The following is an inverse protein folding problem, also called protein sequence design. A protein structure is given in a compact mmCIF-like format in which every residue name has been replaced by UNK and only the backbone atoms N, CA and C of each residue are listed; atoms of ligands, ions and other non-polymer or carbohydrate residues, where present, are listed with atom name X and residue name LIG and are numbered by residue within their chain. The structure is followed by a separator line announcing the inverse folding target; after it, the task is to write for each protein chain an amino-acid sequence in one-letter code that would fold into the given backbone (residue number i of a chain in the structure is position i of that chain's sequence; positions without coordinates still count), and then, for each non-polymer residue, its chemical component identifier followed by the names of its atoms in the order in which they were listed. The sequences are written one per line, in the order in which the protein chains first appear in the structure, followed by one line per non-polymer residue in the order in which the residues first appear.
data_IF_769676466846
#
_entry.id   IF_769676466846
#
_cell.length_a   1.000
_cell.length_b   1.000
_cell.length_c   1.000
_cell.angle_alpha   90.00
_cell.angle_beta   90.00
_cell.angle_gamma   90.00
#
_symmetry.space_group_name_H-M   'P 1'
#
loop_
_entity.id
_entity.type
_entity.pdbx_description
1 polymer ?
#
# COMPACT_ATOMS: atom_id res chain seq x y z
N UNK A 1 15.59 -5.56 6.14
CA UNK A 1 14.35 -5.57 7.51
C UNK A 1 14.33 -4.28 7.92
N UNK A 2 13.04 -4.34 8.24
CA UNK A 2 12.33 -2.69 8.78
C UNK A 2 13.35 -2.42 10.08
N UNK A 3 14.08 -1.61 10.69
CA UNK A 3 15.07 -0.70 11.76
C UNK A 3 14.17 -0.07 12.64
N UNK A 4 13.42 0.57 11.61
CA UNK A 4 12.42 1.48 13.10
C UNK A 4 11.20 1.74 12.23
N UNK A 5 10.06 2.36 13.42
CA UNK A 5 8.82 2.54 12.83
C UNK A 5 8.44 3.63 13.85
N UNK A 6 7.83 4.84 13.29
CA UNK A 6 7.21 5.70 13.75
C UNK A 6 5.65 5.44 13.76
N UNK A 7 5.23 6.03 14.77
CA UNK A 7 3.28 5.90 14.65
C UNK A 7 2.56 7.42 14.34
N UNK A 8 1.71 7.32 13.26
CA UNK A 8 0.75 8.46 13.45
C UNK A 8 -0.20 8.52 13.27
N UNK A 9 -1.18 9.20 12.94
CA UNK A 9 -2.90 9.51 13.41
C UNK A 9 -3.29 9.18 11.84
N UNK A 10 -2.61 9.68 10.77
CA UNK A 10 -2.69 9.60 9.16
C UNK A 10 -1.38 9.77 8.63
N UNK A 11 -1.42 9.34 7.52
CA UNK A 11 -0.41 9.33 7.15
C UNK A 11 -0.51 10.65 5.18
N UNK A 12 0.16 11.64 5.66
CA UNK A 12 -0.45 13.06 4.73
C UNK A 12 0.81 13.05 3.45
N UNK A 13 0.10 12.32 2.40
CA UNK A 13 1.09 12.10 0.76
C UNK A 13 1.84 13.49 0.73
N UNK A 14 0.94 14.91 0.09
CA UNK A 14 1.47 15.71 0.36
C UNK A 14 2.95 16.09 0.91
N UNK A 15 2.65 15.47 2.02
CA UNK A 15 3.85 16.24 2.68
C UNK A 15 4.58 15.58 3.20
N UNK A 16 4.41 14.22 3.09
CA UNK A 16 5.02 13.09 3.24
C UNK A 16 5.44 13.13 4.81
N UNK A 17 4.39 12.77 5.61
CA UNK A 17 4.98 12.93 7.40
C UNK A 17 3.33 12.47 7.86
N UNK A 18 3.17 12.51 9.30
CA UNK A 18 2.07 12.36 9.82
C UNK A 18 1.55 13.48 9.75
N UNK A 19 -0.25 13.79 9.70
CA UNK A 19 -0.69 15.03 10.90
C UNK A 19 -0.45 15.16 11.83
N UNK A 20 -0.48 13.72 13.17
CA UNK A 20 -0.03 14.37 14.58
C UNK A 20 1.03 12.56 14.77
N UNK A 21 1.66 13.05 14.92
CA UNK A 21 2.95 11.49 15.70
C UNK A 21 2.23 11.17 17.32
N UNK A 22 2.03 9.97 17.27
CA UNK A 22 1.73 9.05 18.22
C UNK A 22 3.08 8.00 19.17
N UNK A 23 3.00 8.28 19.84
CA UNK A 23 3.64 7.05 20.69
C UNK A 23 3.28 5.81 20.15
N UNK A 24 4.53 4.88 20.20
CA UNK A 24 4.29 3.14 20.01
C UNK A 24 3.40 2.81 21.03
N UNK A 25 3.06 3.31 21.93
CA UNK A 25 1.57 2.96 23.09
C UNK A 25 0.78 3.38 22.51
N UNK A 26 0.47 4.90 22.21
CA UNK A 26 -0.80 4.82 21.60
C UNK A 26 -1.22 4.28 20.78
N UNK A 27 -0.45 3.72 19.35
CA UNK A 27 -0.79 3.24 18.42
C UNK A 27 -1.31 1.89 18.55
N UNK A 28 -0.37 1.31 19.50
CA UNK A 28 -0.59 -0.35 19.88
C UNK A 28 -2.02 -0.28 20.74
N UNK A 29 -2.53 0.62 21.13
CA UNK A 29 -3.82 0.73 22.19
C UNK A 29 -5.15 0.89 20.91
N UNK A 30 -4.46 1.91 20.08
CA UNK A 30 -5.55 2.09 18.92
C UNK A 30 -5.27 0.73 18.09
N UNK A 31 -4.63 0.07 17.98
CA UNK A 31 -4.32 -1.13 17.09
C UNK A 31 -5.49 -2.18 17.98
N UNK A 32 -5.29 -2.51 18.99
CA UNK A 32 -6.07 -3.47 19.74
C UNK A 32 -7.57 -2.96 20.01
N UNK A 33 -7.96 -2.01 20.31
CA UNK A 33 -9.28 -1.09 20.09
C UNK A 33 -9.78 -1.10 18.60
N UNK A 34 -8.65 -1.33 17.19
CA UNK A 34 -9.39 -1.64 15.72
C UNK A 34 -9.67 -0.38 15.47
N UNK A 35 -8.89 1.03 16.15
CA UNK A 35 -8.87 2.32 15.66
C UNK A 35 -7.74 2.65 14.62
N UNK A 36 -8.26 3.49 13.57
CA UNK A 36 -6.89 3.55 12.37
C UNK A 36 -5.69 4.74 13.08
N UNK A 37 -4.75 3.91 12.69
CA UNK A 37 -3.55 5.03 12.63
C UNK A 37 -2.72 4.75 11.51
N UNK A 38 -1.59 5.42 11.33
CA UNK A 38 -0.24 5.28 10.46
C UNK A 38 0.86 4.59 10.98
N UNK A 39 1.42 4.14 10.15
CA UNK A 39 2.63 3.49 10.45
C UNK A 39 3.73 4.15 9.24
N UNK A 40 5.17 4.42 10.06
CA UNK A 40 6.23 4.53 8.79
C UNK A 40 6.88 4.19 9.00
N UNK A 41 7.67 3.35 8.14
CA UNK A 41 8.80 1.90 7.99
C UNK A 41 10.30 2.54 7.67
N UNK A 42 11.32 2.66 8.51
CA UNK A 42 12.63 2.86 8.50
C UNK A 42 13.53 1.76 8.19
N UNK A 43 14.43 1.84 6.41
CA UNK A 43 15.46 1.03 6.50
C UNK A 43 16.41 1.71 6.67
N UNK A 44 17.70 1.47 7.52
CA UNK A 44 18.72 2.51 7.38
C UNK A 44 18.76 4.03 7.84
N UNK A 45 17.83 4.63 9.08
CA UNK A 45 17.50 5.71 9.28
C UNK A 45 16.74 6.23 7.84
N UNK A 46 16.08 5.60 7.12
CA UNK A 46 15.33 6.18 5.28
C UNK A 46 13.81 5.76 5.52
N UNK A 47 12.82 6.18 5.61
CA UNK A 47 11.81 6.19 4.69
C UNK A 47 11.35 4.99 3.57
N UNK A 48 10.79 3.68 3.91
CA UNK A 48 10.97 2.91 2.78
C UNK A 48 9.20 2.82 2.23
N UNK A 49 8.18 2.87 4.03
CA UNK A 49 7.28 2.63 3.30
C UNK A 49 6.26 3.58 4.14
N UNK A 50 5.28 4.02 3.90
CA UNK A 50 3.81 4.48 4.88
C UNK A 50 3.04 3.90 4.95
N UNK A 51 2.11 3.61 6.02
CA UNK A 51 0.67 2.93 6.09
C UNK A 51 -0.04 3.26 6.59
N UNK A 52 -1.34 3.36 6.19
CA UNK A 52 -2.48 3.93 6.84
C UNK A 52 -3.66 2.53 7.05
N UNK A 53 -3.84 2.39 8.23
CA UNK A 53 -4.66 1.04 8.71
C UNK A 53 -6.15 1.65 9.41
N UNK A 54 -6.75 1.12 8.93
CA UNK A 54 -8.33 1.31 9.04
C UNK A 54 -8.95 -0.15 9.19
N UNK A 55 -9.44 -0.67 10.15
CA UNK A 55 -10.19 -1.99 10.51
C UNK A 55 -11.69 -1.78 10.24
N UNK A 56 -12.42 -0.52 10.09
CA UNK A 56 -14.07 -0.91 9.96
C UNK A 56 -14.51 0.43 8.98
N UNK A 57 -14.66 -0.70 8.09
CA UNK A 57 -13.98 -1.48 7.03
C UNK A 57 -12.33 -1.53 7.15
N UNK A 58 -12.37 -2.80 7.31
CA UNK A 58 -10.76 -3.34 7.20
C UNK A 58 -10.29 -2.17 5.90
N UNK A 59 -9.10 -1.63 5.44
CA UNK A 59 -8.90 -1.12 4.42
C UNK A 59 -7.18 -0.78 5.34
N UNK A 60 -6.36 -1.10 4.24
CA UNK A 60 -4.99 -0.35 4.26
C UNK A 60 -4.32 -0.33 3.28
N UNK A 61 -3.87 0.49 3.21
CA UNK A 61 -3.25 1.32 2.23
C UNK A 61 -1.83 1.47 2.46
N UNK A 62 -0.62 1.04 1.79
CA UNK A 62 0.82 1.21 1.93
C UNK A 62 1.14 1.54 0.73
N UNK A 63 2.25 3.00 0.93
CA UNK A 63 2.48 3.72 0.21
C UNK A 63 4.21 3.35 0.10
N UNK A 64 5.00 2.26 -1.39
CA UNK A 64 6.14 2.36 -0.93
C UNK A 64 7.04 3.55 -1.59
N UNK A 65 8.30 3.88 -0.68
CA UNK A 65 8.60 5.19 -0.52
C UNK A 65 9.86 5.04 -1.41
N UNK A 66 10.32 6.07 -2.19
CA UNK A 66 11.63 5.74 -2.96
C UNK A 66 12.83 7.25 -2.61
N UNK A 67 13.84 7.06 -2.63
CA UNK A 67 14.68 7.83 -2.48
C UNK A 67 14.58 9.07 -2.03
N UNK A 68 13.58 10.03 -2.65
CA UNK A 68 13.09 10.96 -2.37
C UNK A 68 11.55 11.01 -1.70
N UNK A 69 11.46 10.22 -0.73
CA UNK A 69 10.50 9.66 -0.11
C UNK A 69 8.96 9.76 -1.14
N UNK A 70 8.88 9.98 -2.11
CA UNK A 70 8.03 10.00 -2.94
C UNK A 70 7.06 8.39 -2.93
N UNK A 71 5.43 8.35 -3.05
CA UNK A 71 5.13 7.08 -3.15
C UNK A 71 5.00 6.57 -4.74
N UNK A 72 6.23 5.90 -4.65
CA UNK A 72 6.55 5.22 -6.48
C UNK A 72 5.91 3.80 -6.58
N UNK A 73 5.36 3.34 -5.37
CA UNK A 73 4.36 2.00 -5.12
C UNK A 73 3.11 2.31 -3.94
N UNK A 74 2.45 2.11 -4.46
CA UNK A 74 1.02 1.67 -3.68
C UNK A 74 0.66 0.47 -3.82
N UNK A 75 -0.37 -0.20 -2.63
CA UNK A 75 -1.07 -1.04 -2.19
C UNK A 75 -2.13 -0.69 -1.73
N UNK A 76 -3.34 -1.25 -2.15
CA UNK A 76 -4.53 -0.54 -1.37
C UNK A 76 -4.94 -2.51 -1.28
N UNK A 77 -5.51 -2.50 -0.03
CA UNK A 77 -5.82 -3.85 0.63
C UNK A 77 -7.65 -3.47 1.11
N UNK A 78 -8.16 -4.15 1.02
CA UNK A 78 -9.65 -3.85 1.51
C UNK A 78 -10.43 -5.40 2.11
N UNK A 79 -11.05 -5.49 2.36
CA UNK A 79 -11.82 -6.44 3.43
C UNK A 79 -11.78 -7.80 2.27
N UNK A 80 -11.12 -9.02 2.64
CA UNK A 80 -11.18 -9.98 1.60
C UNK A 80 -13.20 -10.66 1.96
N UNK A 81 -13.79 -10.57 0.27
CA UNK A 81 -15.16 -11.18 0.51
C UNK A 81 -15.24 -12.53 0.85
N UNK A 82 -14.17 -13.33 0.87
CA UNK A 82 -14.22 -14.83 1.15
C UNK A 82 -13.81 -15.13 2.89
N UNK A 83 -13.47 -14.37 3.20
CA UNK A 83 -13.01 -14.54 4.80
C UNK A 83 -12.74 -13.79 5.49
N UNK A 84 -11.85 -14.16 7.07
CA UNK A 84 -11.44 -12.98 7.82
C UNK A 84 -9.54 -12.43 6.94
N UNK A 85 -9.43 -11.52 6.58
CA UNK A 85 -8.51 -10.53 6.28
C UNK A 85 -8.56 -9.45 4.86
N UNK A 86 -7.70 -9.55 3.99
CA UNK A 86 -7.31 -8.45 3.17
C UNK A 86 -7.05 -9.01 2.00
N UNK A 87 -8.04 -8.30 1.03
CA UNK A 87 -7.56 -8.71 -0.45
C UNK A 87 -6.72 -7.45 -1.11
N UNK A 88 -5.84 -7.61 -2.14
CA UNK A 88 -4.91 -6.75 -2.68
C UNK A 88 -5.96 -5.78 -4.13
N UNK A 89 -6.84 -5.16 -3.46
CA UNK A 89 -7.47 -5.00 -4.91
C UNK A 89 -6.69 -4.00 -5.50
N UNK A 90 -5.57 -3.02 -5.41
CA UNK A 90 -5.19 -2.21 -6.20
C UNK A 90 -4.09 -2.28 -6.05
N UNK A 91 -3.24 -2.28 -7.25
CA UNK A 91 -1.55 -1.94 -7.40
C UNK A 91 -1.30 -0.25 -7.88
N UNK A 92 -0.32 0.11 -7.94
CA UNK A 92 0.06 0.99 -8.35
C UNK A 92 1.36 1.64 -8.94
N UNK A 93 1.94 1.78 -9.56
CA UNK A 93 3.22 2.05 -10.01
C UNK A 93 3.85 2.96 -10.82
N UNK A 94 4.85 4.33 -10.32
CA UNK A 94 4.76 5.73 -10.54
C UNK A 94 6.24 5.56 -10.76
N UNK A 95 6.78 5.98 -12.06
CA UNK A 95 8.32 6.69 -12.32
C UNK A 95 8.02 8.11 -12.36
N UNK A 96 9.38 8.77 -12.27
CA UNK A 96 9.24 9.90 -11.87
C UNK A 96 10.62 10.62 -12.39
N UNK A 97 10.75 11.72 -13.03
CA UNK A 97 11.45 12.50 -13.55
C UNK A 97 11.86 13.61 -13.02
N UNK A 98 12.71 14.23 -12.53
CA UNK A 98 13.02 15.21 -11.58
C UNK A 98 12.00 15.04 -10.09
N UNK A 99 11.53 16.05 -9.45
CA UNK A 99 11.37 15.90 -7.92
C UNK A 99 9.67 15.74 -8.08
N UNK A 100 8.68 15.73 -9.18
CA UNK A 100 6.97 15.95 -9.07
C UNK A 100 6.61 15.95 -10.40
N UNK A 101 7.83 15.59 -11.00
CA UNK A 101 7.02 14.95 -13.06
C UNK A 101 6.93 13.45 -13.09
N UNK A 102 5.50 12.77 -12.82
CA UNK A 102 4.78 11.54 -12.93
C UNK A 102 5.80 11.36 -14.77
N UNK A 103 6.40 10.24 -14.82
CA UNK A 103 5.93 10.00 -16.74
C UNK A 103 5.82 8.67 -16.67
N UNK A 104 5.48 7.96 -15.95
CA UNK A 104 4.45 6.64 -16.11
C UNK A 104 4.01 6.43 -15.03
N UNK A 105 3.02 5.66 -15.28
CA UNK A 105 1.87 5.02 -14.04
C UNK A 105 1.28 3.41 -14.60
N UNK A 106 1.51 2.67 -13.70
CA UNK A 106 0.64 1.89 -14.05
C UNK A 106 -0.12 1.26 -13.05
N UNK A 107 -1.30 1.15 -12.94
CA UNK A 107 -2.82 1.03 -12.03
C UNK A 107 -3.27 -0.26 -12.49
N UNK A 108 -3.35 -1.70 -11.03
CA UNK A 108 -3.63 -2.92 -11.44
C UNK A 108 -4.61 -2.95 -10.51
N UNK A 109 -5.91 -3.23 -11.10
CA UNK A 109 -6.99 -3.65 -10.13
C UNK A 109 -7.41 -5.16 -10.07
N UNK A 110 -7.23 -5.66 -9.32
CA UNK A 110 -7.89 -7.14 -9.26
C UNK A 110 -8.83 -6.97 -8.23
N UNK A 111 -10.08 -7.80 -8.79
CA UNK A 111 -11.69 -8.16 -8.08
C UNK A 111 -11.51 -9.56 -7.29
N UNK A 112 -12.12 -9.89 -6.64
CA UNK A 112 -12.09 -11.28 -5.64
C UNK A 112 -13.20 -12.05 -6.89
N UNK A 113 -13.75 -11.44 -7.92
CA UNK A 113 -14.45 -12.38 -8.87
C UNK A 113 -13.83 -13.04 -10.15
N UNK A 114 -11.97 -12.76 -10.00
CA UNK A 114 -11.31 -13.13 -11.00
C UNK A 114 -11.27 -12.22 -12.12
N UNK A 115 -11.88 -10.56 -11.77
CA UNK A 115 -11.47 -9.50 -12.97
C UNK A 115 -10.42 -8.58 -13.05
N UNK A 116 -9.82 -8.56 -13.59
CA UNK A 116 -8.35 -8.20 -13.59
C UNK A 116 -8.33 -6.49 -14.42
N UNK A 117 -7.81 -5.74 -14.24
CA UNK A 117 -8.12 -4.35 -15.17
C UNK A 117 -6.45 -3.71 -14.76
N UNK A 118 -5.55 -3.38 -15.91
CA UNK A 118 -4.82 -2.56 -15.97
C UNK A 118 -5.07 -1.44 -17.07
N UNK A 119 -4.26 -0.24 -16.36
CA UNK A 119 -3.90 1.05 -17.07
C UNK A 119 -2.75 1.71 -16.67
N UNK A 120 -2.13 1.27 -18.04
CA UNK A 120 -1.19 2.06 -18.14
C UNK A 120 -0.55 3.83 -18.74
N UNK A 121 -0.47 4.44 -18.53
CA UNK A 121 -0.31 6.53 -18.90
C UNK A 121 1.21 6.50 -18.70
N UNK A 122 1.98 6.77 -20.15
CA UNK A 122 3.06 7.70 -20.33
C UNK A 122 2.85 9.30 -19.93
N UNK A 123 3.45 9.59 -19.97
CA UNK A 123 3.81 11.24 -19.79
C UNK A 123 3.10 11.41 -21.38
N UNK A 124 2.89 12.48 -21.89
CA UNK A 124 2.29 13.10 -22.47
C UNK A 124 1.05 12.58 -23.70
N UNK A 125 1.15 11.45 -23.26
CA UNK A 125 -0.24 10.62 -23.99
C UNK A 125 -1.38 10.76 -23.75
N UNK A 126 -2.42 10.83 -25.01
CA UNK A 126 -3.81 11.55 -24.03
C UNK A 126 -4.34 10.50 -24.22
N UNK A 127 -4.39 9.52 -23.88
CA UNK A 127 -5.17 8.24 -23.74
C UNK A 127 -4.29 7.22 -22.84
N UNK A 128 -4.90 6.38 -22.15
CA UNK A 128 -4.91 5.40 -21.39
C UNK A 128 -4.97 4.36 -22.26
N UNK A 129 -3.85 3.13 -21.99
CA UNK A 129 -3.77 1.77 -22.85
C UNK A 129 -4.75 0.98 -21.46
N UNK A 130 -5.59 0.42 -21.49
CA UNK A 130 -6.63 -0.38 -20.70
C UNK A 130 -6.58 -1.99 -21.68
N UNK A 131 -5.77 -2.67 -20.56
CA UNK A 131 -5.97 -4.24 -20.22
C UNK A 131 -6.72 -4.35 -19.36
N UNK A 132 -8.17 -5.48 -19.91
CA UNK A 132 -9.05 -6.10 -19.22
C UNK A 132 -8.72 -7.86 -19.38
N UNK A 133 -8.86 -8.12 -18.33
CA UNK A 133 -8.46 -9.62 -17.90
C UNK A 133 -9.35 -10.49 -16.87
N UNK A 134 -9.51 -12.19 -17.06
CA UNK A 134 -9.71 -12.99 -16.24
C UNK A 134 -8.68 -13.99 -15.67
N UNK A 135 -8.60 -13.93 -14.33
CA UNK A 135 -7.57 -15.01 -13.79
C UNK A 135 -8.72 -15.45 -12.28
N UNK A 136 -8.27 -16.73 -12.10
CA UNK A 136 -8.75 -17.72 -11.29
C UNK A 136 -8.40 -16.91 -9.91
N UNK A 137 -8.70 -16.44 -8.86
CA UNK A 137 -8.30 -16.15 -7.43
C UNK A 137 -7.61 -16.93 -6.64
N UNK A 138 -8.26 -18.82 -6.83
CA UNK A 138 -7.92 -19.48 -6.42
C UNK A 138 -5.85 -20.12 -6.41
N UNK A 139 -5.63 -19.75 -8.04
CA UNK A 139 -4.36 -19.05 -8.19
C UNK A 139 -3.23 -18.62 -8.18
N UNK A 140 -3.96 -17.10 -6.96
CA UNK A 140 -3.63 -16.29 -6.58
C UNK A 140 -3.31 -15.77 -5.26
N UNK A 141 -2.59 -16.94 -4.46
CA UNK A 141 -2.87 -16.39 -2.77
C UNK A 141 -1.98 -15.70 -2.33
N UNK A 142 -1.15 -14.94 -3.56
CA UNK A 142 -0.44 -13.77 -2.83
C UNK A 142 -1.43 -12.25 -2.90
N UNK A 143 -2.42 -12.44 -3.50
CA UNK A 143 -3.32 -11.39 -3.72
C UNK A 143 -4.57 -11.31 -2.48
N UNK A 144 -4.18 -12.35 -1.15
CA UNK A 144 -4.26 -12.64 0.22
C UNK A 144 -3.51 -11.76 1.26
N UNK A 145 -3.75 -11.52 2.43
CA UNK A 145 -3.02 -11.17 3.48
C UNK A 145 -3.87 -11.16 4.78
N UNK A 146 -2.95 -12.04 5.91
CA UNK A 146 -4.16 -11.59 6.69
C UNK A 146 -4.11 -9.60 7.59
N UNK A 147 -4.95 -9.47 8.51
CA UNK A 147 -4.78 -8.15 9.05
C UNK A 147 -3.65 -8.24 9.44
N UNK A 148 -2.49 -7.31 9.04
CA UNK A 148 -1.04 -7.00 10.02
C UNK A 148 -1.45 -7.06 11.64
N UNK A 149 -0.05 -7.50 12.25
CA UNK A 149 -0.25 -7.52 14.26
C UNK A 149 0.50 -6.30 13.98
N UNK A 150 0.53 -5.72 15.20
CA UNK A 150 1.29 -4.73 15.74
C UNK A 150 2.20 -4.60 15.40
N UNK A 151 3.54 -3.48 14.69
CA UNK A 151 4.42 -4.00 14.85
C UNK A 151 5.11 -4.91 13.72
N UNK A 152 4.50 -5.69 13.11
CA UNK A 152 4.60 -6.76 11.72
C UNK A 152 4.00 -5.86 10.44
N UNK A 153 4.54 -5.49 9.70
CA UNK A 153 4.27 -4.92 8.57
C UNK A 153 5.15 -5.11 7.53
N UNK A 154 6.32 -6.35 7.26
CA UNK A 154 7.09 -6.55 6.55
C UNK A 154 6.23 -7.41 5.27
N UNK A 155 5.37 -8.36 5.77
CA UNK A 155 4.35 -8.96 4.53
C UNK A 155 3.58 -8.33 3.78
N UNK A 156 3.31 -6.99 3.96
CA UNK A 156 2.38 -5.91 3.09
C UNK A 156 3.00 -5.28 2.59
N UNK A 157 4.58 -4.77 3.43
CA UNK A 157 5.19 -3.61 2.80
C UNK A 157 6.48 -3.79 2.15
N UNK A 158 6.43 -4.80 1.14
CA UNK A 158 7.41 -5.37 0.20
C UNK A 158 7.12 -5.39 -0.91
N UNK A 159 8.17 -4.56 -1.84
CA UNK A 159 7.85 -4.15 -3.18
C UNK A 159 7.75 -5.00 -4.48
N UNK A 160 8.61 -6.61 -4.23
CA UNK A 160 7.90 -7.81 -5.11
C UNK A 160 6.73 -8.54 -4.38
N UNK A 161 5.99 -9.13 -5.00
CA UNK A 161 4.60 -9.14 -4.50
C UNK A 161 4.03 -10.66 -6.11
N UNK A 162 4.67 -11.70 -5.65
CA UNK A 162 4.46 -12.64 -6.95
C UNK A 162 5.51 -13.12 -7.92
N UNK A 163 6.79 -12.27 -8.17
CA UNK A 163 7.52 -12.68 -8.50
C UNK A 163 8.17 -14.34 -8.56
N UNK A 164 8.02 -15.47 -9.28
CA UNK A 164 8.96 -16.52 -9.67
C UNK A 164 9.41 -16.20 -10.76
#
# INVERSE_FOLDING_TARGET
MTDAISYGNLWNRSTHSFGESLTEDEARRRHEARERYAALLEDDGRPVAALDLNFRPPVVDVFLLDEERRPAGQYKFVADPAGDGLWLEQTRRRQFEGPRTVIAQEVTWTRPNGLLRTEVRGQGQPTVDVVEARFDPAEHPELREPMPEFGDYDSIARWERGEK
#
